data_IF_844927592293
#
_entry.id   IF_844927592293
#
_cell.length_a   1.000
_cell.length_b   1.000
_cell.length_c   1.000
_cell.angle_alpha   90.00
_cell.angle_beta   90.00
_cell.angle_gamma   90.00
#
_symmetry.space_group_name_H-M   'P 1'
#
loop_
_entity.id
_entity.type
_entity.pdbx_description
1 polymer ?
#
# COMPACT_ATOMS: atom_id res chain seq x y z
N UNK A 1 35.51 29.45 12.15
CA UNK A 1 36.08 29.80 10.93
C UNK A 1 36.47 31.10 11.23
N UNK A 2 37.72 31.25 10.71
CA UNK A 2 38.84 32.59 10.60
C UNK A 2 38.58 33.58 9.22
N UNK A 3 38.07 34.18 8.73
CA UNK A 3 38.07 35.30 7.63
C UNK A 3 38.76 36.27 7.53
N UNK A 4 39.78 36.83 6.73
CA UNK A 4 40.59 37.91 7.10
C UNK A 4 39.44 39.60 6.50
N UNK A 5 39.34 40.15 7.08
CA UNK A 5 39.02 41.33 7.03
C UNK A 5 40.05 42.54 6.16
N UNK A 6 40.67 43.28 5.02
CA UNK A 6 41.17 43.98 4.83
C UNK A 6 40.32 45.18 3.85
N UNK A 7 40.87 46.60 4.14
CA UNK A 7 40.62 47.59 3.64
C UNK A 7 41.09 47.72 2.39
N UNK A 8 40.33 48.40 0.69
CA UNK A 8 40.65 48.12 -0.68
C UNK A 8 41.27 49.82 -0.72
N UNK A 9 40.98 50.25 0.77
CA UNK A 9 41.92 51.66 0.59
C UNK A 9 42.29 51.94 1.74
N UNK A 10 43.81 52.98 2.14
CA UNK A 10 44.25 53.42 2.99
C UNK A 10 42.90 54.56 3.79
N UNK A 11 43.03 54.29 4.88
CA UNK A 11 41.91 54.62 5.88
C UNK A 11 42.76 56.07 6.57
N UNK A 12 42.35 57.35 6.79
CA UNK A 12 42.40 58.17 7.43
C UNK A 12 42.41 57.96 8.89
N UNK A 13 42.92 58.32 9.67
CA UNK A 13 42.41 58.58 11.19
C UNK A 13 40.81 58.75 11.42
N UNK A 14 40.15 57.90 12.11
CA UNK A 14 38.98 57.94 12.41
C UNK A 14 37.93 57.32 10.89
N UNK A 15 38.79 57.07 10.05
CA UNK A 15 37.56 56.35 9.09
C UNK A 15 37.40 54.90 9.00
N UNK A 16 36.23 54.71 8.89
CA UNK A 16 35.87 53.39 8.78
C UNK A 16 35.02 53.01 7.44
N UNK A 17 34.97 51.41 7.30
CA UNK A 17 34.49 50.73 6.22
C UNK A 17 33.73 49.49 7.16
N UNK A 18 32.67 49.02 6.02
CA UNK A 18 32.29 47.74 6.35
C UNK A 18 32.44 46.57 5.27
N UNK A 19 31.68 45.65 5.78
CA UNK A 19 31.79 44.26 5.32
C UNK A 19 30.66 43.79 5.78
N UNK A 20 30.13 42.53 4.96
CA UNK A 20 29.27 41.71 5.45
C UNK A 20 29.64 40.68 6.05
N UNK A 21 28.93 40.75 7.37
CA UNK A 21 29.06 39.06 7.74
C UNK A 21 29.44 37.92 7.49
N UNK A 22 28.64 37.89 6.21
CA UNK A 22 28.38 36.54 5.40
C UNK A 22 29.43 36.53 4.72
N UNK A 23 30.50 37.74 4.44
CA UNK A 23 31.39 37.49 3.42
C UNK A 23 32.59 36.77 4.55
N UNK A 24 32.60 36.62 5.76
CA UNK A 24 33.84 36.12 6.39
C UNK A 24 33.37 35.07 7.14
N UNK A 25 31.77 34.58 7.42
CA UNK A 25 31.10 33.31 7.77
C UNK A 25 29.71 33.10 7.15
N UNK A 26 29.69 32.77 6.00
CA UNK A 26 28.54 32.51 5.69
C UNK A 26 27.08 32.14 5.82
N UNK A 27 26.95 31.88 7.40
CA UNK A 27 26.02 31.24 8.41
C UNK A 27 25.11 32.89 8.95
N UNK A 28 26.53 33.78 8.89
CA UNK A 28 25.96 35.36 9.53
C UNK A 28 25.30 36.45 8.66
N UNK A 29 24.33 36.88 9.15
CA UNK A 29 24.37 38.14 8.48
C UNK A 29 24.07 39.39 9.45
N UNK A 30 24.66 40.96 8.80
CA UNK A 30 24.40 42.11 9.56
C UNK A 30 25.74 42.38 8.65
N UNK A 31 26.74 43.48 9.83
CA UNK A 31 27.97 44.22 9.22
C UNK A 31 29.00 43.98 10.18
N UNK A 32 30.09 44.17 9.12
CA UNK A 32 31.60 44.36 10.60
C UNK A 32 32.08 45.52 10.15
N UNK A 33 31.94 46.47 11.10
CA UNK A 33 32.31 47.67 10.87
C UNK A 33 34.15 47.42 11.25
N UNK A 34 34.94 47.81 10.81
CA UNK A 34 36.16 48.19 11.30
C UNK A 34 37.15 50.14 10.84
N UNK A 35 37.45 50.04 12.02
CA UNK A 35 37.47 51.78 12.40
C UNK A 35 39.49 51.62 11.85
N UNK A 36 40.13 52.57 11.79
CA UNK A 36 41.19 52.60 12.10
C UNK A 36 41.30 54.23 13.00
N UNK A 37 41.83 53.29 14.03
CA UNK A 37 41.98 54.05 15.66
C UNK A 37 43.70 54.32 16.08
N UNK A 38 44.18 55.71 15.57
CA UNK A 38 45.87 54.99 16.30
C UNK A 38 46.56 54.49 15.63
N UNK A 39 46.39 54.13 14.10
CA UNK A 39 47.31 53.46 13.33
C UNK A 39 46.58 51.58 13.42
N UNK A 40 45.75 51.51 14.20
CA UNK A 40 45.03 50.36 14.55
C UNK A 40 43.53 49.85 14.18
N UNK A 41 43.42 48.74 13.53
CA UNK A 41 41.94 48.48 13.07
C UNK A 41 41.56 48.10 14.29
N UNK A 42 39.94 48.65 14.88
CA UNK A 42 39.49 48.54 15.59
C UNK A 42 37.92 47.76 14.78
N UNK A 43 38.40 46.31 15.03
CA UNK A 43 36.94 45.76 14.48
C UNK A 43 35.30 46.02 15.54
N UNK A 44 34.56 46.07 15.17
CA UNK A 44 32.98 45.78 15.66
C UNK A 44 32.42 44.68 14.77
N UNK A 45 31.84 43.82 15.01
CA UNK A 45 31.37 42.59 14.96
C UNK A 45 29.40 42.52 15.80
N UNK A 46 29.53 43.12 16.91
CA UNK A 46 28.72 43.31 17.43
C UNK A 46 27.25 43.39 16.65
N UNK A 47 26.62 43.61 15.25
CA UNK A 47 25.80 43.25 14.20
C UNK A 47 26.44 41.75 13.52
N UNK A 48 27.21 40.86 14.07
CA UNK A 48 26.81 39.98 12.76
C UNK A 48 26.05 38.87 13.79
N UNK A 49 24.59 37.99 13.40
CA UNK A 49 24.04 37.35 14.23
C UNK A 49 23.47 36.24 13.11
N UNK A 50 23.68 34.93 14.05
CA UNK A 50 23.16 33.98 13.02
C UNK A 50 22.69 34.18 11.95
N UNK A 51 22.14 33.91 10.48
CA UNK A 51 21.02 34.06 9.19
C UNK A 51 19.90 33.74 9.69
N UNK A 52 18.88 34.30 9.86
CA UNK A 52 17.39 33.69 9.55
C UNK A 52 17.46 32.82 8.36
N UNK A 53 16.45 31.69 8.22
CA UNK A 53 16.26 31.41 6.70
C UNK A 53 15.27 32.09 6.03
N UNK A 54 15.38 32.29 4.79
CA UNK A 54 14.79 33.46 4.09
C UNK A 54 13.55 32.64 3.70
N UNK A 55 12.20 33.49 3.76
CA UNK A 55 10.96 32.54 2.80
C UNK A 55 11.36 32.14 1.27
N UNK A 56 10.96 30.88 1.03
CA UNK A 56 11.62 30.22 -0.04
C UNK A 56 12.84 29.51 -0.12
N UNK A 57 13.44 29.72 1.19
CA UNK A 57 14.94 28.60 1.33
C UNK A 57 13.76 27.63 0.80
N UNK A 58 15.10 26.68 0.65
CA UNK A 58 14.78 25.14 0.32
C UNK A 58 15.61 24.24 1.41
N UNK A 59 14.76 22.81 1.39
CA UNK A 59 15.71 22.00 1.88
C UNK A 59 15.25 20.71 1.35
N UNK A 60 15.85 19.55 1.02
CA UNK A 60 15.18 18.42 0.63
C UNK A 60 14.96 17.23 1.74
N UNK A 61 14.37 16.88 1.64
CA UNK A 61 12.88 15.89 2.33
C UNK A 61 13.11 14.38 1.59
N UNK A 62 13.95 13.88 2.28
CA UNK A 62 14.05 12.39 1.61
C UNK A 62 12.79 11.27 2.97
N UNK A 63 11.97 10.85 1.96
CA UNK A 63 11.14 10.02 2.34
C UNK A 63 11.32 8.46 1.30
N UNK A 64 11.20 7.24 1.83
CA UNK A 64 11.42 5.97 1.48
C UNK A 64 12.82 5.89 0.59
N UNK A 65 13.38 6.77 0.80
CA UNK A 65 14.46 6.78 -0.47
C UNK A 65 14.03 7.74 -1.62
N UNK A 66 13.02 8.54 -1.78
CA UNK A 66 12.56 9.31 -2.99
C UNK A 66 13.01 10.63 -1.84
N UNK A 67 13.51 11.39 -2.92
CA UNK A 67 14.06 13.23 -2.46
C UNK A 67 12.90 13.92 -2.95
N UNK A 68 12.68 14.79 -2.21
CA UNK A 68 11.13 15.82 -2.69
C UNK A 68 12.29 17.53 -2.18
N UNK A 69 12.00 18.47 -2.50
CA UNK A 69 11.98 19.92 -2.31
C UNK A 69 11.05 20.34 -1.42
N UNK A 70 11.24 20.50 0.05
CA UNK A 70 10.75 21.43 0.71
C UNK A 70 10.84 23.30 0.67
N UNK A 71 10.00 23.70 0.88
CA UNK A 71 10.09 25.36 0.60
C UNK A 71 9.47 26.08 2.00
N UNK A 72 10.38 26.42 2.24
CA UNK A 72 9.77 27.36 3.30
C UNK A 72 8.89 29.08 3.14
N UNK A 73 8.03 28.73 3.88
CA UNK A 73 6.70 29.89 3.65
C UNK A 73 7.20 31.29 4.08
N UNK A 74 7.90 31.10 5.03
CA UNK A 74 8.09 32.18 5.49
C UNK A 74 9.21 32.33 6.43
N UNK A 75 9.77 33.70 6.74
CA UNK A 75 11.14 33.85 7.60
C UNK A 75 11.33 32.82 8.64
N UNK A 76 12.45 32.20 8.76
CA UNK A 76 12.33 31.32 10.33
C UNK A 76 13.55 31.82 10.67
N UNK A 77 13.36 32.43 11.83
CA UNK A 77 14.75 32.76 12.82
C UNK A 77 15.73 31.93 12.95
N UNK A 78 16.31 32.01 13.38
CA UNK A 78 17.98 31.15 13.69
C UNK A 78 17.31 30.54 15.03
N UNK A 79 17.70 29.14 15.27
CA UNK A 79 17.07 27.56 15.63
C UNK A 79 15.53 27.72 16.13
N UNK A 80 14.67 28.50 15.29
CA UNK A 80 13.20 28.73 14.83
C UNK A 80 13.36 27.10 14.30
N UNK A 81 12.35 26.90 14.49
CA UNK A 81 11.14 25.08 13.89
C UNK A 81 9.94 25.67 13.87
N UNK A 82 9.37 25.09 12.56
CA UNK A 82 7.96 24.94 12.52
C UNK A 82 8.17 23.60 12.21
N UNK A 83 6.41 23.22 11.66
CA UNK A 83 5.70 21.74 11.38
C UNK A 83 5.73 22.03 10.22
N UNK A 84 6.03 21.10 8.87
CA UNK A 84 5.03 20.68 7.95
C UNK A 84 4.80 19.22 7.49
N UNK A 85 4.20 19.29 6.88
CA UNK A 85 2.94 17.83 6.65
C UNK A 85 3.83 17.09 5.37
N UNK A 86 3.67 15.56 5.71
CA UNK A 86 4.14 14.41 4.93
C UNK A 86 3.59 14.04 3.80
N UNK A 87 2.25 14.70 3.85
CA UNK A 87 1.76 14.11 2.69
C UNK A 87 1.87 15.61 1.15
N UNK A 88 2.55 16.40 1.44
CA UNK A 88 2.96 17.12 0.75
C UNK A 88 4.46 16.43 0.16
N UNK A 89 4.67 15.97 0.20
CA UNK A 89 5.56 14.92 -0.06
C UNK A 89 5.63 13.35 -0.75
N UNK A 90 4.35 13.34 -1.01
CA UNK A 90 4.07 11.98 -1.16
C UNK A 90 2.95 11.22 -1.16
N UNK A 91 2.82 9.81 -0.65
CA UNK A 91 1.76 9.37 -0.12
C UNK A 91 2.33 8.69 1.48
N UNK A 92 2.47 9.72 2.25
CA UNK A 92 2.84 9.78 3.61
C UNK A 92 1.61 10.77 4.31
N UNK A 93 1.56 10.15 6.01
CA UNK A 93 1.28 10.65 6.71
C UNK A 93 2.26 11.26 8.06
N UNK A 94 1.33 11.94 9.29
CA UNK A 94 2.16 12.69 9.85
C UNK A 94 2.82 14.01 9.69
N UNK A 95 3.73 15.00 10.57
CA UNK A 95 4.12 15.88 9.59
C UNK A 95 5.88 15.83 10.32
N UNK A 96 6.33 16.55 9.87
CA UNK A 96 7.93 16.65 9.76
C UNK A 96 8.49 17.74 10.25
N UNK A 97 9.31 17.90 11.09
CA UNK A 97 9.94 19.28 11.86
C UNK A 97 11.02 20.14 10.84
N UNK A 98 10.69 21.49 11.00
CA UNK A 98 11.44 21.83 10.03
C UNK A 98 12.65 23.20 11.02
N UNK A 99 14.19 22.91 10.83
CA UNK A 99 14.57 24.30 12.09
C UNK A 99 15.43 24.26 11.02
N UNK A 100 15.81 26.22 11.08
CA UNK A 100 16.64 26.60 10.56
C UNK A 100 17.91 27.27 11.21
N UNK A 101 18.77 26.79 11.05
CA UNK A 101 20.35 27.27 11.23
C UNK A 101 21.20 27.75 10.11
N UNK A 102 22.06 28.97 10.60
CA UNK A 102 22.69 29.39 10.09
C UNK A 102 22.21 29.93 8.57
N UNK A 103 21.14 30.12 8.32
CA UNK A 103 20.89 30.22 7.29
C UNK A 103 20.08 29.26 6.15
N UNK A 104 20.18 28.23 6.57
CA UNK A 104 19.99 26.58 5.69
C UNK A 104 19.16 25.66 6.76
N UNK A 105 17.85 25.14 5.97
CA UNK A 105 17.02 24.72 6.50
C UNK A 105 17.35 23.03 6.98
N UNK A 106 17.08 22.74 7.74
CA UNK A 106 16.95 21.19 8.30
C UNK A 106 15.69 20.41 8.28
N UNK A 107 15.46 19.53 7.87
CA UNK A 107 14.40 18.31 8.36
C UNK A 107 14.60 17.30 8.96
N UNK A 108 13.83 16.67 9.87
CA UNK A 108 13.35 15.67 10.61
C UNK A 108 11.98 15.33 10.39
N UNK A 109 12.23 14.02 9.26
CA UNK A 109 11.04 13.14 8.64
C UNK A 109 10.85 11.55 9.68
N UNK A 110 11.42 11.79 10.72
CA UNK A 110 11.26 10.29 11.45
C UNK A 110 10.08 10.18 11.96
N UNK A 111 8.90 11.10 12.18
CA UNK A 111 7.33 11.17 12.52
C UNK A 111 6.77 11.06 11.01
N UNK A 112 7.29 11.17 9.55
CA UNK A 112 6.55 10.76 8.56
C UNK A 112 6.47 9.06 8.62
N UNK A 113 4.97 8.53 7.97
CA UNK A 113 4.90 6.88 8.04
C UNK A 113 4.04 7.18 6.53
N UNK A 114 4.81 6.01 6.04
CA UNK A 114 3.92 5.56 4.96
C UNK A 114 2.13 5.37 4.66
N UNK A 115 1.26 5.74 3.71
CA UNK A 115 0.17 5.34 4.07
C UNK A 115 -0.37 4.54 3.84
N UNK A 116 -1.45 3.81 4.84
CA UNK A 116 -1.62 2.64 4.85
C UNK A 116 -3.01 2.48 3.93
N UNK A 117 -3.00 1.26 3.49
CA UNK A 117 -4.28 0.45 2.31
C UNK A 117 -5.23 0.45 3.42
N UNK A 118 -6.35 1.09 3.17
CA UNK A 118 -7.45 1.67 3.58
C UNK A 118 -8.38 0.45 3.38
N UNK A 119 -9.60 0.09 3.97
CA UNK A 119 -10.19 -1.06 3.79
C UNK A 119 -11.51 -0.64 2.63
N UNK A 120 -11.34 0.66 1.77
CA UNK A 120 -11.64 1.16 0.38
C UNK A 120 -10.94 0.65 -1.07
N UNK A 121 -9.63 0.42 -0.41
CA UNK A 121 -8.93 0.42 -1.35
C UNK A 121 -8.69 -1.06 -1.88
N UNK A 122 -8.69 -1.43 -3.33
CA UNK A 122 -9.22 -2.41 -4.06
C UNK A 122 -7.96 -3.07 -4.73
N UNK A 123 -7.74 -4.03 -4.68
CA UNK A 123 -6.78 -4.75 -5.36
C UNK A 123 -7.19 -5.98 -6.40
N UNK A 124 -6.94 -6.08 -7.95
CA UNK A 124 -7.00 -7.02 -8.67
C UNK A 124 -6.08 -8.12 -8.54
N UNK A 125 -6.43 -9.52 -7.94
CA UNK A 125 -6.39 -10.69 -8.01
C UNK A 125 -6.95 -11.97 -9.16
N UNK A 126 -5.44 -12.48 -8.85
CA UNK A 126 -6.27 -13.40 -10.44
C UNK A 126 -6.13 -14.77 -9.83
N UNK A 127 -6.84 -15.90 -9.82
CA UNK A 127 -6.40 -17.31 -9.21
C UNK A 127 -7.26 -18.18 -10.38
N UNK A 128 -6.72 -19.02 -11.07
CA UNK A 128 -6.96 -19.72 -12.10
C UNK A 128 -7.49 -19.60 -12.71
N UNK A 129 -7.33 -18.46 -13.70
CA UNK A 129 -7.90 -17.69 -14.62
C UNK A 129 -9.12 -16.75 -14.45
N UNK A 130 -9.57 -17.01 -13.91
CA UNK A 130 -10.62 -15.68 -12.78
C UNK A 130 -10.21 -14.46 -12.56
N UNK A 131 -10.44 -13.64 -12.44
CA UNK A 131 -9.66 -12.07 -11.52
C UNK A 131 -11.04 -11.60 -11.17
N UNK A 132 -11.08 -11.31 -9.70
CA UNK A 132 -11.94 -10.66 -8.57
C UNK A 132 -10.97 -9.69 -8.32
N UNK A 133 -11.73 -7.98 -7.70
CA UNK A 133 -11.16 -7.41 -7.36
C UNK A 133 -11.27 -7.38 -5.49
N UNK A 134 -10.58 -7.40 -4.97
CA UNK A 134 -10.50 -7.47 -3.36
C UNK A 134 -9.88 -6.49 -2.73
N UNK A 135 -10.30 -6.11 -1.25
CA UNK A 135 -10.15 -5.27 -0.54
C UNK A 135 -10.18 -5.56 0.91
N UNK A 136 -9.21 -4.99 1.77
CA UNK A 136 -8.92 -5.53 3.05
C UNK A 136 -10.30 -5.06 3.94
N UNK A 137 -10.05 -6.12 5.14
CA UNK A 137 -11.69 -5.91 5.84
C UNK A 137 -11.07 -4.83 7.04
N UNK A 138 -10.28 -4.26 7.16
CA UNK A 138 -9.72 -3.05 8.08
C UNK A 138 -8.45 -2.94 7.15
N UNK A 139 -8.07 -1.62 8.36
CA UNK A 139 -6.62 -1.09 7.74
C UNK A 139 -5.32 -1.71 7.64
N UNK A 140 -4.46 -1.35 6.56
CA UNK A 140 -3.55 -2.48 6.69
C UNK A 140 -2.17 -1.47 6.29
N UNK A 141 -1.35 -1.69 7.91
CA UNK A 141 -0.05 -0.34 7.31
C UNK A 141 0.56 -1.35 6.51
N UNK A 142 1.42 0.15 6.19
CA UNK A 142 2.07 0.11 4.94
C UNK A 142 3.35 -1.12 5.06
N UNK A 143 3.72 -1.94 4.46
CA UNK A 143 4.86 -3.02 4.39
C UNK A 143 3.59 -4.02 4.97
N UNK A 144 2.70 -4.31 5.43
CA UNK A 144 2.38 -5.68 6.09
C UNK A 144 1.41 -6.27 4.76
N UNK A 145 0.79 -7.36 5.08
CA UNK A 145 0.28 -8.23 4.45
C UNK A 145 -1.02 -8.44 4.68
N UNK A 146 -2.17 -8.70 3.99
CA UNK A 146 -3.89 -9.23 4.43
C UNK A 146 -4.20 -10.46 3.63
N UNK A 147 -4.73 -11.24 3.71
CA UNK A 147 -5.20 -12.66 2.96
C UNK A 147 -6.74 -12.22 2.90
N UNK A 148 -7.05 -12.79 1.53
CA UNK A 148 -7.99 -13.20 0.78
C UNK A 148 -8.33 -14.61 1.04
N UNK A 149 -9.76 -15.62 1.06
CA UNK A 149 -9.69 -17.04 0.98
C UNK A 149 -9.33 -17.36 -0.88
N UNK A 150 -8.69 -18.27 -1.36
CA UNK A 150 -9.02 -18.66 -2.92
C UNK A 150 -10.76 -18.83 -3.27
N UNK A 151 -11.11 -19.80 -2.38
CA UNK A 151 -12.61 -20.51 -2.64
C UNK A 151 -13.48 -18.89 -2.92
N UNK A 152 -13.04 -17.90 -2.47
CA UNK A 152 -13.99 -16.44 -2.38
C UNK A 152 -13.76 -15.94 -4.17
N UNK A 153 -12.83 -15.94 -4.41
CA UNK A 153 -11.67 -15.59 -5.85
C UNK A 153 -12.81 -16.55 -7.06
N UNK A 154 -11.77 -18.05 -6.47
CA UNK A 154 -11.79 -18.73 -7.61
C UNK A 154 -12.26 -20.27 -6.94
N UNK A 155 -13.99 -20.35 -7.04
CA UNK A 155 -14.43 -21.72 -6.02
C UNK A 155 -13.46 -23.11 -5.90
N UNK A 156 -12.58 -23.12 -7.23
CA UNK A 156 -12.14 -24.38 -7.31
C UNK A 156 -10.98 -24.21 -6.45
N UNK A 157 -10.26 -23.96 -5.94
CA UNK A 157 -9.44 -23.10 -5.03
C UNK A 157 -9.39 -23.29 -3.79
N UNK A 158 -8.63 -23.48 -2.74
CA UNK A 158 -8.24 -23.30 -1.43
C UNK A 158 -6.86 -23.08 -1.17
N UNK A 159 -7.10 -22.55 -0.03
CA UNK A 159 -6.07 -21.39 0.40
C UNK A 159 -6.16 -20.46 0.70
N UNK A 160 -4.85 -19.44 0.71
CA UNK A 160 -5.11 -18.06 0.65
C UNK A 160 -4.48 -17.85 -0.09
N UNK A 161 -4.78 -16.35 -0.77
CA UNK A 161 -4.14 -15.18 -1.50
C UNK A 161 -3.49 -13.98 -0.48
N UNK A 162 -2.22 -14.14 -0.31
CA UNK A 162 -1.98 -12.99 0.13
C UNK A 162 -1.34 -11.48 -0.73
N UNK A 163 -1.84 -10.54 0.02
CA UNK A 163 -1.63 -9.67 -1.06
C UNK A 163 -0.69 -8.65 -0.01
N UNK A 164 0.36 -8.35 -0.25
CA UNK A 164 1.76 -7.37 -0.42
C UNK A 164 1.42 -6.60 -1.78
N UNK A 165 2.18 -5.50 -1.54
CA UNK A 165 2.20 -4.46 -2.91
C UNK A 165 1.85 -5.13 -4.39
N UNK A 166 2.80 -6.92 -4.50
CA UNK A 166 2.19 -7.36 -5.40
C UNK A 166 1.48 -8.84 -4.83
N UNK A 167 0.40 -9.15 -5.10
CA UNK A 167 -0.45 -10.15 -4.76
C UNK A 167 0.65 -11.50 -4.81
N UNK A 168 0.31 -12.76 -3.79
CA UNK A 168 1.01 -13.90 -4.46
C UNK A 168 -0.54 -15.12 -3.97
N UNK A 169 -0.19 -15.91 -4.94
CA UNK A 169 -1.26 -17.05 -4.86
C UNK A 169 -0.78 -18.23 -4.88
N UNK A 170 0.63 -18.16 -4.83
CA UNK A 170 1.57 -19.52 -4.58
C UNK A 170 0.53 -20.72 -4.05
N UNK A 171 -0.08 -20.23 -2.44
CA UNK A 171 -0.68 -20.89 -1.81
C UNK A 171 -2.24 -21.22 -2.05
N UNK A 172 -3.30 -20.93 -3.49
CA UNK A 172 -4.33 -21.36 -3.77
C UNK A 172 -4.04 -22.35 -4.80
N UNK A 173 -3.95 -23.83 -4.00
CA UNK A 173 -3.93 -24.84 -4.80
C UNK A 173 -5.51 -25.21 -5.20
N UNK A 174 -5.46 -25.64 -6.54
CA UNK A 174 -6.45 -26.18 -6.94
C UNK A 174 -7.09 -27.62 -6.18
N UNK A 175 -8.17 -27.19 -5.45
CA UNK A 175 -9.05 -28.24 -5.35
C UNK A 175 -9.89 -28.88 -6.05
N UNK A 176 -10.07 -30.00 -6.37
CA UNK A 176 -10.71 -30.93 -6.68
C UNK A 176 -12.26 -31.18 -6.23
N UNK A 177 -12.92 -30.00 -6.29
CA UNK A 177 -14.47 -29.82 -5.85
C UNK A 177 -15.15 -30.91 -6.90
N UNK A 178 -15.81 -32.02 -6.25
CA UNK A 178 -16.76 -32.31 -6.98
C UNK A 178 -18.23 -31.53 -6.90
N UNK A 179 -19.41 -32.13 -6.53
CA UNK A 179 -20.35 -31.75 -7.08
C UNK A 179 -21.05 -31.03 -6.08
N UNK A 180 -21.49 -29.90 -6.43
CA UNK A 180 -22.14 -28.42 -5.64
C UNK A 180 -23.82 -29.07 -5.05
N UNK A 181 -24.61 -28.39 -4.00
CA UNK A 181 -26.33 -28.81 -4.15
C UNK A 181 -26.46 -27.72 -4.92
N UNK A 182 -25.86 -26.50 -5.69
CA UNK A 182 -26.41 -26.12 -6.72
C UNK A 182 -26.11 -26.08 -8.09
N UNK A 183 -26.57 -25.54 -9.01
CA UNK A 183 -26.12 -25.68 -10.05
C UNK A 183 -26.33 -27.50 -10.80
N UNK A 184 -26.92 -27.84 -10.68
CA UNK A 184 -27.16 -29.20 -11.28
C UNK A 184 -27.64 -29.53 -12.52
N UNK A 185 -27.42 -30.64 -13.40
CA UNK A 185 -27.56 -30.79 -14.67
C UNK A 185 -28.41 -31.52 -14.89
N UNK A 186 -29.28 -31.20 -16.00
CA UNK A 186 -30.41 -32.18 -16.42
C UNK A 186 -30.43 -33.98 -16.04
N UNK A 187 -31.22 -34.92 -15.54
CA UNK A 187 -30.89 -35.92 -16.00
C UNK A 187 -32.57 -36.53 -16.07
N UNK A 188 -32.60 -36.98 -17.16
CA UNK A 188 -33.74 -38.05 -18.35
C UNK A 188 -33.80 -39.48 -17.81
N UNK A 189 -34.74 -40.30 -17.32
CA UNK A 189 -34.97 -41.06 -16.72
C UNK A 189 -36.38 -41.64 -17.53
N UNK A 190 -36.28 -42.10 -18.62
CA UNK A 190 -37.83 -42.30 -19.43
C UNK A 190 -38.27 -41.17 -20.46
N UNK A 191 -39.30 -40.42 -19.49
CA UNK A 191 -40.21 -39.65 -20.15
C UNK A 191 -39.97 -38.62 -18.68
N UNK A 192 -39.51 -38.88 -17.52
CA UNK A 192 -39.18 -37.64 -16.44
C UNK A 192 -37.79 -37.05 -16.66
N UNK A 193 -37.71 -36.08 -16.69
CA UNK A 193 -36.65 -34.93 -16.39
C UNK A 193 -36.42 -34.37 -15.15
N UNK A 194 -35.42 -34.55 -14.32
CA UNK A 194 -34.91 -33.30 -13.09
C UNK A 194 -33.66 -33.04 -13.05
N UNK A 195 -33.06 -31.88 -12.22
CA UNK A 195 -32.35 -31.19 -11.75
C UNK A 195 -30.92 -32.17 -10.54
N UNK A 196 -30.38 -32.93 -11.19
CA UNK A 196 -29.15 -33.60 -10.42
C UNK A 196 -28.46 -32.62 -9.59
N UNK A 197 -29.20 -32.84 -8.29
CA UNK A 197 -28.48 -32.07 -7.26
C UNK A 197 -27.88 -33.09 -5.87
N UNK A 198 -26.86 -33.27 -5.46
CA UNK A 198 -26.70 -33.63 -3.86
C UNK A 198 -27.53 -32.85 -3.15
N UNK A 199 -27.86 -33.60 -1.82
CA UNK A 199 -27.97 -33.29 -0.30
C UNK A 199 -27.21 -32.27 -0.16
N UNK A 200 -25.45 -32.58 -0.03
CA UNK A 200 -24.21 -32.08 0.41
C UNK A 200 -23.54 -31.74 -0.63
N UNK A 201 -22.12 -30.93 -0.41
CA UNK A 201 -20.95 -31.20 -1.63
C UNK A 201 -20.70 -32.33 -1.57
N UNK A 202 -20.00 -32.80 -2.78
CA UNK A 202 -19.71 -34.11 -3.04
C UNK A 202 -18.04 -33.88 -3.34
N UNK A 203 -17.13 -34.52 -2.83
CA UNK A 203 -15.79 -34.16 -3.44
C UNK A 203 -15.69 -34.50 -4.81
N UNK A 204 -14.66 -33.98 -5.73
CA UNK A 204 -14.39 -35.03 -6.84
C UNK A 204 -13.88 -36.87 -6.45
N UNK A 205 -14.53 -37.33 -7.57
CA UNK A 205 -14.17 -38.94 -7.52
C UNK A 205 -15.51 -39.24 -6.29
N UNK A 206 -15.71 -39.17 -5.66
CA UNK A 206 -16.90 -39.25 -4.63
C UNK A 206 -18.03 -39.19 -5.22
N UNK A 207 -18.96 -40.33 -4.69
CA UNK A 207 -20.41 -40.82 -5.71
C UNK A 207 -21.57 -40.38 -4.69
N UNK A 208 -22.16 -39.86 -5.21
CA UNK A 208 -23.99 -39.80 -4.22
C UNK A 208 -25.02 -40.66 -5.04
N UNK A 209 -25.80 -41.06 -4.61
CA UNK A 209 -26.99 -41.73 -4.95
C UNK A 209 -28.21 -41.36 -5.02
N UNK A 210 -29.17 -41.14 -5.88
CA UNK A 210 -30.60 -40.04 -6.00
C UNK A 210 -31.45 -42.14 -6.55
N UNK A 211 -32.41 -41.59 -5.79
CA UNK A 211 -33.57 -42.61 -6.30
C UNK A 211 -34.28 -41.77 -7.17
N UNK A 212 -34.76 -42.89 -7.83
CA UNK A 212 -35.43 -43.00 -9.02
C UNK A 212 -36.90 -42.66 -9.05
N UNK A 213 -36.89 -43.58 -7.10
CA UNK A 213 -38.39 -43.87 -7.50
C UNK A 213 -39.49 -42.19 -6.68
N UNK A 214 -38.07 -41.71 -6.06
CA UNK A 214 -38.45 -40.12 -5.59
C UNK A 214 -38.82 -39.03 -6.49
N UNK A 215 -38.27 -39.72 -8.18
CA UNK A 215 -38.38 -38.55 -8.85
C UNK A 215 -39.15 -38.71 -10.30
N UNK A 216 -39.75 -39.86 -10.46
CA UNK A 216 -40.52 -40.64 -11.20
C UNK A 216 -42.04 -41.45 -10.96
N UNK A 217 -42.88 -40.87 -10.16
CA UNK A 217 -43.59 -41.20 -9.80
C UNK A 217 -43.89 -43.03 -9.62
N UNK A 218 -42.72 -43.44 -8.38
CA UNK A 218 -42.64 -44.79 -8.78
C UNK A 218 -42.36 -45.66 -9.93
N UNK A 219 -42.80 -45.09 -11.05
CA UNK A 219 -42.69 -45.84 -12.12
C UNK A 219 -41.48 -46.56 -12.55
N UNK A 220 -40.01 -45.97 -12.11
CA UNK A 220 -38.91 -46.41 -12.06
C UNK A 220 -38.38 -46.45 -10.90
N UNK A 221 -37.83 -48.17 -10.44
CA UNK A 221 -37.21 -48.13 -9.06
C UNK A 221 -35.32 -48.36 -9.17
N UNK A 222 -35.04 -47.78 -8.31
CA UNK A 222 -33.26 -48.09 -8.26
C UNK A 222 -32.82 -46.78 -7.98
N UNK A 223 -31.39 -47.05 -7.99
CA UNK A 223 -30.37 -46.13 -7.40
C UNK A 223 -29.09 -45.46 -8.99
N UNK A 224 -29.34 -43.93 -8.78
CA UNK A 224 -28.15 -44.02 -9.88
C UNK A 224 -27.14 -43.14 -9.21
N UNK A 225 -26.02 -44.20 -9.71
CA UNK A 225 -24.65 -43.72 -8.63
C UNK A 225 -24.24 -42.24 -9.22
N UNK A 226 -24.33 -41.32 -9.15
CA UNK A 226 -23.78 -40.47 -10.02
C UNK A 226 -22.03 -40.34 -9.18
N UNK A 227 -20.73 -40.19 -10.32
CA UNK A 227 -19.49 -39.59 -9.07
C UNK A 227 -19.24 -38.22 -9.68
N UNK A 228 -18.67 -37.45 -9.13
CA UNK A 228 -18.52 -36.13 -9.48
C UNK A 228 -17.67 -35.96 -10.10
N UNK A 229 -17.42 -35.22 -11.20
CA UNK A 229 -16.27 -35.44 -11.76
C UNK A 229 -16.00 -34.14 -11.84
N UNK A 230 -14.38 -33.75 -12.73
CA UNK A 230 -14.06 -31.81 -12.25
C UNK A 230 -14.99 -30.81 -12.98
N UNK A 231 -14.78 -29.84 -11.98
CA UNK A 231 -15.70 -28.64 -12.42
C UNK A 231 -16.96 -28.84 -12.43
N UNK A 232 -17.63 -29.83 -11.34
CA UNK A 232 -18.97 -30.03 -11.29
C UNK A 232 -19.66 -30.95 -12.65
N UNK A 233 -18.72 -31.45 -13.16
CA UNK A 233 -19.42 -32.40 -14.23
C UNK A 233 -19.99 -33.77 -13.70
N UNK A 234 -20.79 -34.00 -14.13
CA UNK A 234 -21.68 -35.43 -13.55
C UNK A 234 -21.23 -36.90 -14.01
N UNK A 235 -20.62 -38.05 -13.94
CA UNK A 235 -20.45 -39.07 -14.50
C UNK A 235 -21.63 -39.86 -14.10
N UNK A 236 -22.51 -40.63 -14.84
CA UNK A 236 -23.41 -41.70 -14.60
C UNK A 236 -22.26 -43.24 -15.01
N UNK A 237 -21.94 -44.02 -13.86
CA UNK A 237 -21.91 -45.15 -14.04
C UNK A 237 -22.96 -46.10 -14.69
N UNK A 238 -23.03 -47.06 -15.61
CA UNK A 238 -23.79 -47.75 -16.24
C UNK A 238 -24.70 -48.45 -14.88
N UNK A 239 -25.73 -47.88 -14.60
CA UNK A 239 -26.80 -48.98 -13.36
C UNK A 239 -27.82 -48.83 -14.39
N UNK A 240 -28.18 -50.04 -14.88
CA UNK A 240 -29.70 -50.72 -15.91
C UNK A 240 -30.57 -50.15 -14.66
N UNK A 241 -31.09 -49.62 -15.41
CA UNK A 241 -32.53 -49.22 -14.46
C UNK A 241 -33.60 -50.52 -14.57
N UNK A 242 -33.78 -51.33 -13.62
CA UNK A 242 -34.58 -52.58 -13.63
C UNK A 242 -35.82 -52.03 -13.94
N UNK A 243 -36.95 -52.08 -15.64
CA UNK A 243 -38.08 -52.07 -14.88
C UNK A 243 -38.86 -52.42 -14.00
N UNK A 244 -39.32 -52.07 -13.13
CA UNK A 244 -39.97 -53.27 -11.89
C UNK A 244 -41.40 -53.37 -12.53
N UNK A 245 -41.58 -54.45 -13.25
CA UNK A 245 -43.09 -55.18 -13.32
C UNK A 245 -43.74 -55.08 -12.15
N UNK A 246 -44.69 -54.42 -12.12
CA UNK A 246 -45.72 -54.56 -11.16
C UNK A 246 -46.52 -55.55 -11.54
N UNK A 247 -46.41 -57.00 -10.37
CA UNK A 247 -46.54 -57.63 -9.58
C UNK A 247 -48.06 -57.06 -9.10
N UNK A 248 -49.24 -57.32 -9.32
CA UNK A 248 -50.28 -56.48 -8.91
C UNK A 248 -50.93 -57.23 -7.90
#
# INVERSE_FOLDING_TARGET
MSGQISATQALAHDGSFSTQCSNVNSGYSGEIVTTCYLGSLVVNSTQCHPSPCAAGSAATVTLANVDSTHNSQAITAHDGSYSANCADHGDFYGSFQVTCAYGALTVDTSTCVENPCLSSASAEVNVGGITASRSPAAEVVHGSTWTAPCIDINWDYAGDVHMPLRYDNSSCILMELGCQTTGGENITVGNYTWVLQPSSNVLKDESFQVDCASHTEQKFVGEIRVTCGRLGNYSSGPTKPTNGSRHW
#
